data_IF_965568050068
#
_entry.id   IF_965568050068
#
_cell.length_a   1.000
_cell.length_b   1.000
_cell.length_c   1.000
_cell.angle_alpha   90.00
_cell.angle_beta   90.00
_cell.angle_gamma   90.00
#
_symmetry.space_group_name_H-M   'P 1'
#
loop_
_entity.id
_entity.type
_entity.pdbx_description
1 polymer ?
#
# COMPACT_ATOMS: atom_id res chain seq x y z
N UNK A 1 8.01 -6.96 4.35
CA UNK A 1 8.22 -7.60 3.32
C UNK A 1 8.59 -8.93 3.67
N UNK A 2 8.48 -10.03 2.50
CA UNK A 2 8.72 -11.03 2.87
C UNK A 2 8.09 -11.91 1.61
N UNK A 3 8.25 -13.69 1.72
CA UNK A 3 7.87 -14.08 0.65
C UNK A 3 6.12 -14.50 0.19
N UNK A 4 5.83 -14.82 -0.90
CA UNK A 4 4.47 -14.78 -1.13
C UNK A 4 3.81 -15.99 0.31
N UNK A 5 2.49 -15.20 0.17
CA UNK A 5 1.81 -16.63 0.89
C UNK A 5 1.50 -16.36 2.64
N UNK A 6 3.23 -15.32 3.46
CA UNK A 6 3.81 -15.43 4.71
C UNK A 6 2.27 -14.33 5.14
N UNK A 7 1.43 -13.94 5.08
CA UNK A 7 0.37 -13.50 5.63
C UNK A 7 0.71 -11.57 5.90
N UNK A 8 1.65 -11.14 5.16
CA UNK A 8 2.00 -9.72 5.20
C UNK A 8 0.30 -8.90 4.97
N UNK A 9 0.10 -9.34 3.65
CA UNK A 9 -1.50 -8.50 4.01
C UNK A 9 -2.19 -8.00 4.79
N UNK A 10 -2.78 -9.46 6.17
CA UNK A 10 -3.27 -9.78 6.43
C UNK A 10 -2.76 -9.28 7.93
N UNK A 11 -1.47 -9.17 7.86
CA UNK A 11 -0.74 -8.27 9.32
C UNK A 11 -0.89 -7.44 9.29
N UNK A 12 -0.65 -6.49 8.30
CA UNK A 12 -0.72 -5.00 7.89
C UNK A 12 -2.06 -4.21 8.17
N UNK A 13 -2.90 -5.26 7.36
CA UNK A 13 -4.29 -4.69 7.57
C UNK A 13 -5.01 -5.27 9.24
N UNK A 14 -4.77 -6.00 10.06
CA UNK A 14 -4.96 -6.07 11.41
C UNK A 14 -4.28 -5.42 12.08
N UNK A 15 -2.94 -4.55 11.95
CA UNK A 15 -2.09 -3.35 12.49
C UNK A 15 -3.01 -2.40 11.99
N UNK A 16 -3.41 -2.11 10.94
CA UNK A 16 -4.86 -0.78 10.64
C UNK A 16 -5.25 -0.59 11.24
N UNK A 17 -6.23 -1.76 11.59
CA UNK A 17 -7.54 -1.71 12.34
C UNK A 17 -7.23 -1.60 13.74
N UNK A 18 -6.38 -2.14 14.18
CA UNK A 18 -5.80 -1.78 15.74
C UNK A 18 -5.36 -0.78 16.34
N UNK A 19 -5.25 0.46 15.22
CA UNK A 19 -4.59 1.54 15.19
C UNK A 19 -5.86 2.66 15.52
N UNK A 20 -7.10 1.64 14.71
CA UNK A 20 -8.79 2.96 15.37
C UNK A 20 -8.59 4.51 14.30
N UNK A 21 -7.51 4.60 13.76
CA UNK A 21 -6.89 5.66 12.89
C UNK A 21 -8.15 6.05 11.63
N UNK A 22 -8.48 7.24 10.90
CA UNK A 22 -8.79 6.48 9.29
C UNK A 22 -7.98 6.02 8.50
N UNK A 23 -8.08 4.81 7.85
CA UNK A 23 -7.47 4.21 7.20
C UNK A 23 -8.12 4.25 5.67
N UNK A 24 -7.12 4.02 5.28
CA UNK A 24 -6.79 3.96 3.09
C UNK A 24 -6.12 2.67 2.53
N UNK A 25 -7.18 2.04 1.97
CA UNK A 25 -6.10 1.49 1.31
C UNK A 25 -6.08 0.95 -0.34
N UNK A 26 -5.09 0.65 -1.22
CA UNK A 26 -4.43 0.89 -1.98
C UNK A 26 -3.63 -0.68 -2.72
N UNK A 27 -4.32 -1.54 -3.23
CA UNK A 27 -3.26 -2.28 -4.32
C UNK A 27 -2.86 -1.64 -5.58
N UNK A 28 -1.52 -1.63 -5.61
CA UNK A 28 -0.87 -1.33 -6.19
C UNK A 28 -0.60 -2.03 -7.37
N UNK A 29 -0.26 -3.13 -6.82
CA UNK A 29 0.06 -4.07 -8.19
C UNK A 29 -0.58 -4.27 -9.14
N UNK A 30 -2.47 -4.36 -8.96
CA UNK A 30 -3.67 -4.20 -9.58
C UNK A 30 -3.81 -3.04 -10.44
N UNK A 31 -3.40 -1.82 -10.32
CA UNK A 31 -3.22 -0.58 -10.68
C UNK A 31 -2.57 -0.20 -12.00
N UNK A 32 -3.61 -0.37 -13.02
CA UNK A 32 -3.22 0.04 -14.57
C UNK A 32 -2.82 1.04 -14.93
N UNK A 33 -3.47 2.40 -14.37
CA UNK A 33 -2.87 3.78 -14.45
C UNK A 33 -2.63 4.30 -12.92
N UNK A 34 -1.23 4.50 -12.57
CA UNK A 34 -0.85 5.14 -11.54
C UNK A 34 -1.05 6.23 -11.06
N UNK A 35 -1.01 7.08 -12.28
CA UNK A 35 -1.31 8.75 -12.26
C UNK A 35 -3.01 8.68 -11.91
N UNK A 36 -3.85 8.53 -12.66
CA UNK A 36 -5.19 8.37 -12.20
C UNK A 36 -5.62 7.69 -10.87
N UNK A 37 -5.02 6.66 -10.53
CA UNK A 37 -4.71 6.50 -9.02
C UNK A 37 -4.65 6.92 -8.11
N UNK A 38 -3.51 7.84 -7.98
CA UNK A 38 -2.88 8.56 -6.85
C UNK A 38 -2.59 10.05 -7.11
N UNK A 39 -3.28 11.03 -8.31
CA UNK A 39 -3.05 12.03 -8.93
C UNK A 39 -4.61 12.45 -8.59
N UNK A 40 -5.28 11.77 -9.82
CA UNK A 40 -6.26 11.87 -10.34
C UNK A 40 -6.47 12.06 -11.67
N UNK A 41 -8.11 12.47 -11.90
CA UNK A 41 -8.19 12.41 -13.71
C UNK A 41 -8.57 14.12 -14.00
N UNK A 42 -8.81 14.58 -15.23
CA UNK A 42 -9.23 15.36 -16.35
C UNK A 42 -10.43 15.20 -16.66
N UNK A 43 -11.49 15.52 -16.69
CA UNK A 43 -12.82 15.09 -17.01
C UNK A 43 -13.52 15.93 -18.21
N UNK A 44 -14.27 16.52 -18.76
CA UNK A 44 -14.84 17.01 -19.46
C UNK A 44 -16.68 16.93 -18.98
N UNK A 45 -17.03 18.35 -18.83
CA UNK A 45 -18.59 17.85 -18.60
C UNK A 45 -19.08 19.20 -19.56
N UNK A 46 -20.31 19.01 -20.15
CA UNK A 46 -21.36 19.78 -21.37
C UNK A 46 -21.20 21.80 -20.65
N UNK A 47 -21.31 21.48 -19.20
CA UNK A 47 -21.97 22.25 -18.48
C UNK A 47 -20.63 22.93 -17.64
N UNK A 48 -19.67 22.18 -17.18
CA UNK A 48 -18.84 22.84 -16.50
C UNK A 48 -17.79 23.07 -17.26
N UNK A 49 -17.60 22.54 -18.78
CA UNK A 49 -16.37 22.54 -19.25
C UNK A 49 -14.79 20.84 -18.39
N UNK A 50 -13.82 21.45 -18.81
CA UNK A 50 -12.81 20.79 -18.33
C UNK A 50 -12.31 20.81 -16.74
N UNK A 51 -12.63 19.87 -16.44
CA UNK A 51 -12.42 20.45 -14.91
C UNK A 51 -11.22 18.95 -14.02
N UNK A 52 -10.65 18.88 -13.22
CA UNK A 52 -9.54 18.24 -12.66
C UNK A 52 -10.37 17.31 -11.31
N UNK A 53 -10.55 16.14 -11.12
CA UNK A 53 -10.98 15.40 -9.70
C UNK A 53 -10.19 14.96 -9.30
N UNK A 54 -9.86 15.29 -7.99
CA UNK A 54 -8.46 14.45 -7.41
C UNK A 54 -8.81 13.12 -6.83
N UNK A 55 -8.14 12.33 -6.79
CA UNK A 55 -7.56 10.96 -6.64
C UNK A 55 -8.23 10.74 -5.03
N UNK A 56 -8.65 9.25 -4.72
CA UNK A 56 -8.91 8.83 -3.40
C UNK A 56 -7.52 9.30 -2.44
N UNK A 57 -6.26 8.65 -3.06
CA UNK A 57 -4.76 9.12 -2.44
C UNK A 57 -4.32 10.30 -2.17
N UNK A 58 -5.27 11.59 -2.94
CA UNK A 58 -4.93 12.52 -2.83
C UNK A 58 -5.57 13.33 -1.36
N UNK A 59 -7.01 13.04 -1.44
CA UNK A 59 -7.83 13.49 -0.01
C UNK A 59 -7.41 12.24 0.61
N UNK A 60 -6.60 11.04 0.82
CA UNK A 60 -6.04 10.37 2.07
C UNK A 60 -4.51 10.54 2.60
N UNK A 61 -3.71 11.25 1.68
CA UNK A 61 -2.51 12.12 2.64
C UNK A 61 -2.76 13.50 3.03
N UNK A 62 -4.35 13.94 2.70
CA UNK A 62 -4.63 15.44 2.94
C UNK A 62 -5.48 15.02 4.72
N UNK A 63 -5.63 14.22 4.78
CA UNK A 63 -6.16 13.32 5.98
C UNK A 63 -5.76 13.39 7.26
N UNK A 64 -5.53 14.09 8.04
CA UNK A 64 -4.61 14.20 9.71
C UNK A 64 -4.69 12.75 10.35
N UNK A 65 -3.77 12.44 10.64
CA UNK A 65 -3.44 10.90 11.42
C UNK A 65 -4.14 9.90 10.62
N UNK A 66 -4.30 9.74 9.32
CA UNK A 66 -4.67 8.92 8.29
C UNK A 66 -3.74 7.81 8.11
N UNK A 67 -4.11 6.42 8.44
CA UNK A 67 -3.17 5.56 7.73
C UNK A 67 -3.28 4.95 6.84
N UNK A 68 -2.24 4.90 5.76
CA UNK A 68 -2.48 4.37 4.01
C UNK A 68 -1.58 3.29 4.52
N UNK A 69 -2.32 1.98 3.84
CA UNK A 69 -1.86 1.15 3.17
C UNK A 69 -1.38 0.55 1.80
N UNK A 70 -0.19 0.73 1.40
CA UNK A 70 0.22 0.80 0.24
C UNK A 70 0.38 -0.84 -0.16
N UNK A 71 -0.38 -1.68 -0.75
CA UNK A 71 -0.39 -3.45 -0.71
C UNK A 71 0.22 -3.45 -2.29
N UNK A 72 1.05 -4.48 -1.98
CA UNK A 72 2.27 -4.88 -3.49
C UNK A 72 2.70 -4.12 -3.74
N UNK A 73 3.64 -3.43 -3.52
CA UNK A 73 4.03 -1.82 -3.79
C UNK A 73 5.44 -2.74 -4.61
N UNK A 74 6.35 -3.89 -4.41
CA UNK A 74 6.78 -4.52 -5.26
C UNK A 74 6.31 -4.92 -6.99
N UNK A 75 5.15 -4.79 -6.66
CA UNK A 75 4.22 -5.13 -8.53
C UNK A 75 3.67 -4.19 -9.14
N UNK A 76 3.63 -2.84 -8.24
CA UNK A 76 3.70 -1.44 -8.93
C UNK A 76 4.15 -1.13 -9.59
N UNK A 77 3.35 -0.25 -10.71
CA UNK A 77 4.15 0.56 -11.92
C UNK A 77 5.61 1.43 -11.45
N UNK A 78 6.45 1.59 -11.80
CA UNK A 78 7.17 2.68 -11.61
C UNK A 78 7.03 4.17 -12.00
N UNK A 79 6.12 4.23 -11.94
CA UNK A 79 5.42 5.91 -12.39
C UNK A 79 4.61 6.04 -10.96
N UNK A 80 4.04 4.62 -10.43
CA UNK A 80 3.51 5.15 -9.21
C UNK A 80 5.04 5.19 -8.01
N UNK A 81 5.64 4.85 -8.24
CA UNK A 81 7.06 4.90 -7.41
C UNK A 81 7.53 6.36 -7.47
N UNK A 82 7.68 6.35 -8.48
CA UNK A 82 7.88 8.12 -8.70
C UNK A 82 7.30 9.24 -8.15
N UNK A 83 6.09 8.91 -8.33
CA UNK A 83 4.78 9.88 -7.74
C UNK A 83 5.10 9.75 -6.01
N UNK A 84 4.94 7.94 -5.47
CA UNK A 84 5.81 8.51 -3.97
C UNK A 84 6.78 8.70 -3.45
N UNK A 85 8.01 9.19 -3.93
CA UNK A 85 9.13 9.41 -4.12
C UNK A 85 9.22 10.61 -2.71
N UNK A 86 8.42 12.17 -3.21
CA UNK A 86 8.37 13.21 -2.50
C UNK A 86 7.18 13.01 -1.29
N UNK A 87 6.55 12.15 -1.37
CA UNK A 87 4.79 11.86 -0.45
C UNK A 87 5.76 11.07 0.39
N UNK A 88 6.14 10.05 0.59
CA UNK A 88 7.07 9.05 1.50
C UNK A 88 8.50 9.96 2.10
N UNK A 89 9.50 11.01 1.65
CA UNK A 89 9.80 11.70 2.28
C UNK A 89 10.09 12.06 3.41
N UNK A 90 11.11 11.57 4.53
CA UNK A 90 10.38 12.49 5.91
C UNK A 90 11.17 13.95 5.70
N UNK A 91 11.83 14.49 5.08
CA UNK A 91 11.90 15.68 4.38
C UNK A 91 11.26 16.58 4.05
N UNK A 92 10.40 16.00 2.95
CA UNK A 92 9.49 16.59 1.81
C UNK A 92 8.53 16.46 2.00
N UNK A 93 7.51 15.48 2.25
CA UNK A 93 6.24 14.86 3.09
C UNK A 93 4.98 16.00 1.68
N UNK A 94 5.15 15.91 0.26
CA UNK A 94 4.35 16.28 -0.32
C UNK A 94 3.73 15.91 -1.96
N UNK A 95 3.27 16.12 -2.56
CA UNK A 95 3.08 15.69 -3.86
C UNK A 95 2.44 17.10 -4.43
N UNK A 96 2.74 16.98 -5.64
CA UNK A 96 2.60 17.93 -6.74
C UNK A 96 0.94 17.66 -7.64
N UNK A 97 0.16 18.47 -8.10
CA UNK A 97 -0.76 18.67 -9.21
C UNK A 97 -0.49 19.05 -10.46
N UNK A 98 0.16 18.91 -11.46
CA UNK A 98 0.23 19.38 -12.57
C UNK A 98 -0.63 19.59 -13.18
N UNK A 99 -1.93 18.52 -13.25
CA UNK A 99 -2.92 18.71 -13.99
C UNK A 99 -3.93 19.78 -13.44
N UNK A 100 -3.93 20.38 -12.41
CA UNK A 100 -4.86 21.37 -11.85
C UNK A 100 -3.72 22.81 -12.21
N UNK A 101 -5.20 23.70 -12.81
CA UNK A 101 -4.86 25.05 -13.10
C UNK A 101 -4.59 25.66 -11.72
N UNK A 102 -3.59 26.00 -11.83
CA UNK A 102 -2.55 26.91 -10.69
C UNK A 102 -1.48 25.68 -9.85
N UNK A 103 -1.54 24.71 -10.72
CA UNK A 103 0.00 23.77 -10.42
C UNK A 103 -0.17 23.59 -8.66
N UNK A 104 -1.07 23.46 -8.13
CA UNK A 104 -1.09 23.01 -6.28
C UNK A 104 -0.50 22.19 -6.40
N UNK A 105 0.72 22.67 -4.67
CA UNK A 105 1.24 21.36 -4.08
C UNK A 105 0.60 21.19 -2.94
N UNK A 106 -0.02 19.62 -2.69
CA UNK A 106 -0.57 19.45 -1.66
C UNK A 106 0.51 18.88 -0.83
N UNK A 107 0.62 18.98 0.66
CA UNK A 107 1.11 18.65 2.07
C UNK A 107 0.28 17.53 2.17
N UNK A 108 0.84 16.36 2.75
CA UNK A 108 0.72 15.53 3.78
C UNK A 108 0.74 15.85 5.17
N UNK A 109 -0.61 15.17 5.48
CA UNK A 109 -1.33 16.22 6.67
C UNK A 109 -0.41 15.34 7.91
N UNK A 110 -0.11 16.29 9.15
CA UNK A 110 0.18 15.35 10.04
C UNK A 110 0.09 14.68 10.92
N UNK A 111 0.46 13.91 11.23
CA UNK A 111 0.47 12.14 11.38
C UNK A 111 0.19 10.96 10.53
N UNK A 112 -0.21 11.59 9.48
CA UNK A 112 -0.07 10.23 8.35
C UNK A 112 0.71 9.64 8.01
N UNK A 113 0.40 8.35 8.90
CA UNK A 113 1.63 6.73 8.33
C UNK A 113 0.98 6.29 7.20
N UNK A 114 2.24 5.63 6.72
CA UNK A 114 2.68 5.25 5.20
C UNK A 114 2.63 3.55 6.13
N UNK A 115 2.30 2.35 5.75
CA UNK A 115 2.22 0.87 5.91
C UNK A 115 2.36 0.47 4.32
N UNK A 116 3.30 -0.40 4.00
CA UNK A 116 3.65 -0.74 2.59
C UNK A 116 3.76 -2.43 2.89
N UNK A 117 3.47 -3.09 1.98
CA UNK A 117 3.51 -4.96 1.86
C UNK A 117 4.30 -4.77 0.30
N UNK A 118 5.54 -5.66 0.44
CA UNK A 118 5.83 -6.24 -0.69
C UNK A 118 6.79 -7.58 -0.39
N UNK A 119 6.92 -8.34 -1.87
CA UNK A 119 7.18 -9.38 -2.11
C UNK A 119 8.83 -9.13 -2.13
N UNK A 120 10.05 -9.76 -1.25
CA UNK A 120 11.21 -9.85 -1.56
C UNK A 120 11.77 -11.00 -2.12
N UNK A 121 12.18 -11.30 -3.10
CA UNK A 121 12.93 -12.15 -3.88
C UNK A 121 13.27 -12.30 -5.34
N UNK A 122 14.19 -12.87 -5.89
CA UNK A 122 14.33 -13.41 -7.18
C UNK A 122 13.61 -14.25 -7.71
N UNK A 123 12.42 -14.97 -6.60
CA UNK A 123 11.73 -16.50 -7.63
C UNK A 123 10.24 -15.59 -8.18
N UNK A 124 10.06 -14.23 -7.87
CA UNK A 124 8.86 -13.74 -8.29
C UNK A 124 8.83 -13.03 -9.84
N UNK A 125 8.64 -13.81 -10.93
CA UNK A 125 8.91 -13.48 -12.49
C UNK A 125 8.19 -12.29 -12.34
N UNK A 126 6.85 -11.29 -11.55
CA UNK A 126 6.22 -10.79 -12.24
C UNK A 126 6.32 -9.09 -10.33
N UNK A 127 7.84 -9.72 -9.87
CA UNK A 127 8.20 -8.59 -9.06
C UNK A 127 9.16 -7.83 -9.55
N UNK A 128 9.31 -6.29 -9.45
CA UNK A 128 10.43 -5.79 -9.96
C UNK A 128 11.15 -5.62 -8.57
N UNK A 129 12.49 -5.31 -9.31
CA UNK A 129 13.61 -4.88 -7.90
C UNK A 129 12.94 -3.68 -7.43
N UNK A 130 12.33 -3.44 -6.04
CA UNK A 130 12.33 -2.21 -5.78
C UNK A 130 13.38 -0.90 -5.74
N UNK A 131 13.57 0.09 -5.95
CA UNK A 131 14.47 1.32 -6.21
C UNK A 131 14.65 1.25 -4.24
N UNK A 132 16.32 1.21 -4.17
CA UNK A 132 16.59 1.45 -3.10
C UNK A 132 16.37 2.49 -2.47
N UNK A 133 16.74 3.83 -2.97
CA UNK A 133 15.84 5.21 -2.66
C UNK A 133 14.64 5.19 -2.20
N UNK A 134 13.60 4.26 -2.59
CA UNK A 134 12.09 3.88 -1.80
C UNK A 134 12.23 3.17 -1.03
N UNK A 135 13.29 2.31 -1.09
CA UNK A 135 12.84 1.41 0.38
C UNK A 135 13.74 2.27 1.47
N UNK A 136 14.49 2.50 1.10
CA UNK A 136 15.53 4.23 2.30
C UNK A 136 14.36 5.13 3.41
N UNK A 137 12.69 4.86 2.60
CA UNK A 137 12.23 5.57 3.20
C UNK A 137 11.23 4.79 4.01
N UNK A 138 11.36 3.83 4.28
CA UNK A 138 10.75 2.52 5.23
C UNK A 138 11.53 2.06 6.14
N UNK A 139 10.83 1.66 7.10
CA UNK A 139 11.61 0.80 8.05
C UNK A 139 11.08 -0.40 7.78
N UNK A 140 11.87 -1.55 7.11
CA UNK A 140 11.69 -2.88 6.67
C UNK A 140 11.18 -3.91 7.69
N UNK A 141 10.45 -4.45 8.07
CA UNK A 141 9.97 -5.68 8.78
C UNK A 141 10.06 -6.94 8.11
N UNK A 142 10.90 -7.69 8.29
CA UNK A 142 10.96 -9.15 7.29
C UNK A 142 9.86 -10.49 8.16
N UNK A 143 8.60 -10.62 6.93
CA UNK A 143 7.96 -11.89 7.76
C UNK A 143 8.78 -13.08 6.92
N UNK A 144 8.48 -14.30 7.89
CA UNK A 144 9.16 -15.06 7.16
C UNK A 144 7.96 -16.28 7.04
N UNK A 145 7.92 -17.62 6.38
CA UNK A 145 6.64 -18.23 6.18
C UNK A 145 6.78 -19.09 7.78
N UNK A 146 5.43 -19.23 8.13
CA UNK A 146 5.03 -20.31 9.62
C UNK A 146 6.04 -21.36 9.52
N UNK A 147 6.51 -21.66 10.75
CA UNK A 147 7.33 -23.17 10.77
C UNK A 147 6.18 -23.95 10.97
N UNK A 148 5.62 -25.41 10.59
CA UNK A 148 4.89 -26.39 10.98
C UNK A 148 3.87 -26.35 12.15
N UNK A 149 4.81 -25.27 13.46
CA UNK A 149 3.99 -25.77 14.64
C UNK A 149 3.45 -24.33 14.94
N UNK A 150 4.05 -23.40 14.14
CA UNK A 150 3.22 -22.46 14.02
C UNK A 150 1.57 -21.94 13.19
N UNK A 151 2.14 -23.43 11.65
CA UNK A 151 0.94 -22.72 11.26
C UNK A 151 0.15 -23.95 11.38
N UNK A 152 0.14 -25.15 12.05
CA UNK A 152 -0.65 -25.93 13.29
C UNK A 152 -1.59 -25.31 14.36
N UNK A 153 -0.61 -24.25 14.71
CA UNK A 153 -1.89 -23.63 15.83
C UNK A 153 -2.59 -22.32 14.99
N UNK A 154 -2.08 -22.09 13.63
CA UNK A 154 -2.57 -20.91 13.41
C UNK A 154 -3.99 -21.70 12.44
N UNK A 155 -3.92 -22.63 11.82
CA UNK A 155 -5.01 -23.88 11.90
C UNK A 155 -6.01 -23.99 12.43
N UNK A 156 -5.58 -24.45 13.70
CA UNK A 156 -6.47 -24.48 14.91
C UNK A 156 -7.03 -23.42 15.62
N UNK A 157 -6.25 -22.46 15.32
CA UNK A 157 -7.19 -21.19 15.76
C UNK A 157 -8.08 -20.66 14.68
N UNK A 158 -7.98 -20.78 13.64
CA UNK A 158 -9.13 -20.31 12.33
C UNK A 158 -10.08 -21.35 12.36
N UNK A 159 -10.09 -22.75 12.49
CA UNK A 159 -10.68 -23.53 12.26
C UNK A 159 -11.25 -24.38 13.45
N UNK A 160 -11.13 -24.06 14.85
CA UNK A 160 -11.19 -24.80 15.76
C UNK A 160 -12.60 -25.91 16.13
N UNK A 161 -13.30 -26.18 15.00
CA UNK A 161 -14.35 -27.42 15.08
C UNK A 161 -14.04 -28.59 14.25
N UNK A 162 -12.32 -28.29 13.42
CA UNK A 162 -12.27 -29.17 12.69
C UNK A 162 -10.83 -29.93 13.47
N UNK A 163 -10.94 -31.86 13.25
CA UNK A 163 -9.90 -32.68 13.83
C UNK A 163 -8.69 -32.10 13.86
N UNK A 164 -8.11 -32.03 14.82
CA UNK A 164 -6.40 -31.81 14.53
C UNK A 164 -5.73 -32.88 13.29
N UNK A 165 -5.90 -34.41 13.25
CA UNK A 165 -5.59 -35.54 12.73
C UNK A 165 -5.77 -34.97 11.20
N UNK A 166 -7.02 -33.98 10.77
CA UNK A 166 -7.53 -33.09 9.56
C UNK A 166 -6.67 -32.39 9.04
N UNK A 167 -6.07 -31.46 9.88
CA UNK A 167 -5.37 -30.10 9.79
C UNK A 167 -3.67 -30.57 9.75
N UNK A 168 -3.40 -31.74 10.28
CA UNK A 168 -2.32 -31.99 9.93
C UNK A 168 -1.50 -32.71 8.47
N UNK A 169 -2.85 -32.81 7.99
CA UNK A 169 -3.29 -33.57 5.66
C UNK A 169 -2.82 -32.95 5.25
N UNK A 170 -2.91 -31.79 5.40
CA UNK A 170 -2.95 -30.33 4.69
C UNK A 170 -2.07 -29.76 4.54
#
# INVERSE_FOLDING_TARGET
TGPAGCGKTLAAKSLVNALERPDFYFNLGATQDPRATLIGNVHFDKGKGTYFSESLFVKAIQTPNAVILLDELSRAHPEAWNILMTVLDSGQRYMRLDEQDGQATINVAEGVTFIATANIGNEYTSTRVLDKALMDRFTAIEMDVLNNTEEMGLLEYMFPKVDSELLESV
#
